data_IF_743212482819
#
_entry.id   IF_743212482819
#
_cell.length_a   1.000
_cell.length_b   1.000
_cell.length_c   1.000
_cell.angle_alpha   90.00
_cell.angle_beta   90.00
_cell.angle_gamma   90.00
#
_symmetry.space_group_name_H-M   'P 1'
#
loop_
_entity.id
_entity.type
_entity.pdbx_description
1 polymer ?
#
# COMPACT_ATOMS: atom_id res chain seq x y z
N UNK A 1 35.31 -40.08 14.50
CA UNK A 1 35.68 -39.19 13.20
C UNK A 1 34.52 -39.47 12.30
N UNK A 2 33.65 -38.15 12.45
CA UNK A 2 32.45 -37.87 11.81
C UNK A 2 32.67 -36.26 10.81
N UNK A 3 33.04 -36.58 9.55
CA UNK A 3 33.51 -35.76 8.38
C UNK A 3 32.78 -36.09 7.27
N UNK A 4 31.39 -36.37 7.34
CA UNK A 4 30.89 -36.98 6.37
C UNK A 4 29.56 -36.52 6.30
N UNK A 5 28.77 -35.90 7.60
CA UNK A 5 27.22 -35.66 7.93
C UNK A 5 27.21 -33.84 7.67
N UNK A 6 28.40 -33.19 7.56
CA UNK A 6 28.36 -31.94 7.66
C UNK A 6 27.62 -31.65 6.03
N UNK A 7 27.97 -32.20 5.02
CA UNK A 7 27.17 -31.96 3.81
C UNK A 7 25.89 -32.38 3.89
N UNK A 8 25.39 -31.41 4.92
CA UNK A 8 24.00 -31.06 4.51
C UNK A 8 23.96 -29.68 3.24
N UNK A 9 23.92 -30.93 2.55
CA UNK A 9 23.60 -30.44 0.89
C UNK A 9 22.30 -30.35 0.94
N UNK A 10 21.55 -30.13 1.01
CA UNK A 10 19.94 -30.39 0.19
C UNK A 10 20.20 -29.35 -0.57
N UNK A 11 20.11 -29.67 -1.78
CA UNK A 11 20.35 -29.52 -3.42
C UNK A 11 18.99 -28.69 -3.94
N UNK A 12 18.75 -28.00 -3.03
CA UNK A 12 17.28 -27.42 -3.28
C UNK A 12 17.32 -25.99 -2.97
N UNK A 13 18.35 -25.19 -3.80
CA UNK A 13 18.59 -23.82 -3.65
C UNK A 13 17.72 -23.32 -4.99
N UNK A 14 16.53 -23.32 -4.21
CA UNK A 14 15.24 -22.40 -5.21
C UNK A 14 16.31 -21.19 -5.11
N UNK A 15 16.43 -20.94 -6.26
CA UNK A 15 16.82 -19.50 -6.40
C UNK A 15 15.80 -18.48 -6.06
N UNK A 16 16.58 -17.90 -4.69
CA UNK A 16 16.13 -16.93 -3.84
C UNK A 16 16.19 -15.74 -4.99
N UNK A 17 15.65 -15.73 -5.85
CA UNK A 17 15.36 -14.56 -6.54
C UNK A 17 15.06 -13.33 -5.64
N UNK A 18 16.07 -12.41 -5.62
CA UNK A 18 16.15 -11.57 -4.59
C UNK A 18 14.94 -10.88 -4.24
N UNK A 19 14.67 -10.75 -3.23
CA UNK A 19 13.67 -10.26 -2.18
C UNK A 19 13.52 -9.18 -2.62
N UNK A 20 12.38 -9.24 -3.66
CA UNK A 20 11.79 -7.68 -4.59
C UNK A 20 11.77 -6.53 -3.35
N UNK A 21 11.76 -5.52 -4.48
CA UNK A 21 11.36 -4.24 -3.65
C UNK A 21 9.58 -4.47 -3.27
N UNK A 22 8.98 -5.91 -3.94
CA UNK A 22 7.38 -6.13 -3.08
C UNK A 22 7.33 -6.05 -1.24
N UNK A 23 8.51 -6.58 -0.69
CA UNK A 23 9.18 -7.02 0.79
C UNK A 23 9.28 -5.66 1.65
N UNK A 24 9.95 -5.20 0.76
CA UNK A 24 10.45 -3.40 1.73
C UNK A 24 9.27 -2.44 1.58
N UNK A 25 8.57 -2.60 0.48
CA UNK A 25 7.20 -1.70 0.69
C UNK A 25 5.73 -2.19 1.50
N UNK A 26 5.61 -2.12 3.07
CA UNK A 26 4.69 -2.16 3.46
C UNK A 26 3.65 -1.48 3.46
N UNK A 27 4.22 -0.25 2.45
CA UNK A 27 2.84 0.58 2.20
C UNK A 27 1.68 -0.13 1.49
N UNK A 28 0.34 -0.74 1.66
CA UNK A 28 -0.32 -1.48 1.38
C UNK A 28 -0.82 -0.52 -0.28
N UNK A 29 0.02 -1.18 -1.11
CA UNK A 29 0.25 -0.84 -2.29
C UNK A 29 -1.34 -0.99 -3.25
N UNK A 30 -2.18 -2.57 -2.43
CA UNK A 30 -2.74 -2.71 -2.86
C UNK A 30 -4.43 -2.26 -2.80
N UNK A 31 -4.23 -1.57 -0.99
CA UNK A 31 -5.15 -0.66 -1.17
C UNK A 31 -5.20 0.45 -1.57
N UNK A 32 -3.94 1.10 -1.33
CA UNK A 32 -3.70 2.56 -2.35
C UNK A 32 -4.11 2.34 -3.59
N UNK A 33 -3.99 0.99 -4.34
CA UNK A 33 -4.33 0.57 -6.00
C UNK A 33 -5.95 0.81 -5.59
N UNK A 34 -6.79 0.26 -4.70
CA UNK A 34 -7.98 -0.12 -5.01
C UNK A 34 -8.56 1.07 -4.46
N UNK A 35 -7.94 1.73 -3.47
CA UNK A 35 -8.79 3.19 -3.52
C UNK A 35 -9.02 4.03 -4.54
N UNK A 36 -7.50 4.30 -5.35
CA UNK A 36 -7.42 5.22 -6.82
C UNK A 36 -8.37 4.51 -7.30
N UNK A 37 -8.54 3.46 -7.72
CA UNK A 37 -9.12 2.96 -8.70
C UNK A 37 -11.11 3.53 -8.36
N UNK A 38 -11.36 3.51 -7.34
CA UNK A 38 -12.77 3.95 -6.55
C UNK A 38 -12.84 5.43 -6.74
N UNK A 39 -11.73 5.89 -6.89
CA UNK A 39 -11.49 7.91 -6.75
C UNK A 39 -11.79 7.92 -8.32
N UNK A 40 -11.20 7.11 -9.33
CA UNK A 40 -11.44 7.48 -10.52
C UNK A 40 -12.91 7.20 -10.79
N UNK A 41 -12.67 6.18 -10.54
CA UNK A 41 -14.66 5.85 -11.18
C UNK A 41 -15.91 6.36 -9.70
N UNK A 42 -15.51 6.87 -9.04
CA UNK A 42 -16.14 8.35 -8.49
C UNK A 42 -16.17 9.19 -9.19
N UNK A 43 -14.99 10.04 -10.08
CA UNK A 43 -14.79 10.89 -10.66
C UNK A 43 -15.55 10.88 -12.03
N UNK A 44 -15.73 10.00 -12.94
CA UNK A 44 -16.13 9.87 -14.14
C UNK A 44 -17.72 9.29 -13.82
N UNK A 45 -18.39 8.58 -12.77
CA UNK A 45 -19.58 9.36 -12.32
C UNK A 45 -20.33 10.56 -11.91
N UNK A 46 -19.75 11.05 -11.36
CA UNK A 46 -19.53 13.00 -10.72
C UNK A 46 -19.32 13.76 -11.90
N UNK A 47 -18.72 13.61 -13.18
CA UNK A 47 -18.70 14.60 -13.81
C UNK A 47 -20.07 13.82 -15.06
N UNK A 48 -20.11 12.58 -15.10
CA UNK A 48 -21.90 12.19 -16.04
C UNK A 48 -22.87 12.94 -14.99
N UNK A 49 -22.75 13.02 -13.50
CA UNK A 49 -24.21 13.39 -13.21
C UNK A 49 -24.38 14.76 -12.93
N UNK A 50 -22.94 15.58 -13.11
CA UNK A 50 -22.95 16.90 -12.74
C UNK A 50 -22.94 17.82 -14.12
N UNK A 51 -23.60 17.56 -14.91
CA UNK A 51 -23.60 17.90 -16.55
C UNK A 51 -22.18 18.70 -16.94
N UNK A 52 -21.24 18.24 -17.21
CA UNK A 52 -19.75 18.38 -17.68
C UNK A 52 -19.11 19.48 -16.91
N UNK A 53 -19.93 19.62 -15.41
CA UNK A 53 -18.87 20.80 -14.78
C UNK A 53 -18.03 20.15 -13.83
N UNK A 54 -16.63 21.20 -14.69
CA UNK A 54 -15.55 20.61 -14.23
C UNK A 54 -15.40 21.55 -13.00
N UNK A 55 -16.05 22.49 -11.86
CA UNK A 55 -15.98 22.69 -11.03
C UNK A 55 -16.13 21.93 -9.91
N UNK A 56 -17.20 20.81 -9.73
CA UNK A 56 -17.52 19.81 -9.13
C UNK A 56 -16.76 18.72 -9.24
N UNK A 57 -16.08 18.32 -10.67
CA UNK A 57 -14.62 17.87 -10.60
C UNK A 57 -13.77 18.00 -9.81
N UNK A 58 -12.97 19.34 -9.80
CA UNK A 58 -12.21 20.22 -8.98
C UNK A 58 -12.42 20.15 -7.64
N UNK A 59 -13.78 20.35 -7.31
CA UNK A 59 -14.19 20.58 -5.71
C UNK A 59 -13.69 18.74 -5.12
N UNK A 60 -13.94 18.06 -5.93
CA UNK A 60 -14.39 16.95 -5.54
C UNK A 60 -12.64 15.74 -5.39
N UNK A 61 -11.68 16.62 -6.33
CA UNK A 61 -10.03 16.43 -6.70
C UNK A 61 -9.68 17.33 -4.90
N UNK A 62 -10.43 18.39 -4.43
CA UNK A 62 -9.26 18.96 -3.40
C UNK A 62 -9.95 17.84 -2.28
N UNK A 63 -11.00 17.29 -2.33
CA UNK A 63 -11.25 16.54 -1.16
C UNK A 63 -10.89 14.81 -0.97
N UNK A 64 -10.58 14.59 -2.22
CA UNK A 64 -9.87 13.58 -2.35
C UNK A 64 -8.16 13.58 -2.21
N UNK A 65 -7.29 14.91 -2.49
CA UNK A 65 -6.21 14.98 -1.78
C UNK A 65 -6.09 15.27 -0.89
N UNK A 66 -6.75 16.02 -0.20
CA UNK A 66 -7.14 16.42 1.46
C UNK A 66 -7.05 15.21 1.82
N UNK A 67 -7.20 13.94 1.78
CA UNK A 67 -8.09 12.39 2.35
C UNK A 67 -6.54 11.94 2.25
N UNK A 68 -6.19 11.26 0.73
CA UNK A 68 -4.56 11.43 0.38
C UNK A 68 -3.53 11.82 1.60
N UNK A 69 -3.70 12.84 1.38
CA UNK A 69 -2.61 14.05 1.90
C UNK A 69 -2.36 13.50 3.44
N UNK A 70 -3.88 13.64 4.20
CA UNK A 70 -4.42 13.35 5.98
C UNK A 70 -3.73 11.56 5.63
N UNK A 71 -4.23 11.07 5.04
CA UNK A 71 -3.68 9.50 5.26
C UNK A 71 -1.74 9.44 4.88
N UNK A 72 -1.37 9.80 3.90
CA UNK A 72 -0.36 10.26 3.66
C UNK A 72 0.92 10.62 5.30
N UNK A 73 0.10 11.65 5.47
CA UNK A 73 0.72 12.17 6.91
C UNK A 73 0.79 11.31 8.08
N UNK A 74 -0.56 10.54 8.45
CA UNK A 74 -0.95 9.46 9.07
C UNK A 74 0.33 8.06 8.86
N UNK A 75 0.67 8.10 7.74
CA UNK A 75 0.81 6.33 7.30
C UNK A 75 2.72 7.16 7.95
N UNK A 76 3.00 8.28 7.77
CA UNK A 76 4.85 8.24 8.00
C UNK A 76 4.37 8.74 9.25
N UNK A 77 3.84 8.25 10.80
CA UNK A 77 3.66 8.05 11.87
C UNK A 77 3.77 6.59 11.66
N UNK A 78 4.50 5.92 11.93
CA UNK A 78 4.95 4.37 11.96
C UNK A 78 4.03 3.99 12.85
N UNK A 79 3.70 2.88 12.97
CA UNK A 79 2.71 1.88 14.76
C UNK A 79 3.18 1.75 15.21
N UNK A 80 4.72 1.94 15.58
CA UNK A 80 5.26 1.39 16.57
C UNK A 80 4.86 2.38 17.74
N UNK A 81 4.28 3.03 17.35
CA UNK A 81 3.50 4.00 18.98
C UNK A 81 2.34 3.01 19.12
N UNK A 82 1.30 2.40 18.55
CA UNK A 82 0.01 1.65 18.64
C UNK A 82 0.82 0.07 19.95
N UNK A 83 1.96 0.07 19.45
CA UNK A 83 1.73 -1.46 20.63
C UNK A 83 1.87 -0.84 21.99
N UNK A 84 2.13 0.04 22.28
CA UNK A 84 1.92 0.65 23.74
C UNK A 84 0.56 0.67 24.48
N UNK A 85 -0.72 0.63 23.55
CA UNK A 85 -2.15 1.00 23.61
C UNK A 85 -2.67 -0.52 23.37
N UNK A 86 -1.85 -1.46 23.21
CA UNK A 86 -2.69 -2.81 23.46
C UNK A 86 -2.03 -3.32 24.90
N UNK A 87 -2.82 -3.28 25.80
CA UNK A 87 -2.82 -4.21 27.40
C UNK A 87 -2.78 -5.66 26.63
N UNK A 88 -1.59 -6.11 27.49
CA UNK A 88 -1.60 -7.39 27.87
C UNK A 88 -2.20 -8.29 29.14
#
# INVERSE_FOLDING_TARGET
MSQREFFRQMPGQSASLSPGLAERVHLDAPLLASLLMLMLGGLTVLYSAGGESMELVIRQCIRFGAGLGAMFVLAQFPPRSYRFWAPV
#
